data_IF_214534396517
#
_entry.id   IF_214534396517
#
_cell.length_a   1.000
_cell.length_b   1.000
_cell.length_c   1.000
_cell.angle_alpha   90.00
_cell.angle_beta   90.00
_cell.angle_gamma   90.00
#
_symmetry.space_group_name_H-M   'P 1'
#
loop_
_entity.id
_entity.type
_entity.pdbx_description
1 polymer ?
#
# COMPACT_ATOMS: atom_id res chain seq x y z
N UNK A 1 -13.37 17.58 6.09
CA UNK A 1 -13.97 15.93 6.27
C UNK A 1 -14.51 16.10 7.35
N UNK A 2 -15.96 15.44 7.14
CA UNK A 2 -17.17 15.02 8.73
C UNK A 2 -16.83 14.24 8.32
N UNK A 3 -17.15 13.31 9.91
CA UNK A 3 -17.31 11.42 10.02
C UNK A 3 -18.09 11.92 11.30
N UNK A 4 -19.23 11.02 10.27
CA UNK A 4 -20.63 10.75 11.16
C UNK A 4 -20.49 9.02 11.60
N UNK A 5 -20.84 9.38 13.01
CA UNK A 5 -20.54 8.15 13.46
C UNK A 5 -22.62 7.28 13.94
N UNK A 6 -23.12 6.37 12.79
CA UNK A 6 -24.20 5.99 13.00
C UNK A 6 -24.49 4.60 13.79
N UNK A 7 -23.21 3.73 14.42
CA UNK A 7 -23.23 2.80 15.01
C UNK A 7 -22.27 2.77 16.05
N UNK A 8 -21.84 1.96 17.02
CA UNK A 8 -20.29 1.16 17.59
C UNK A 8 -19.51 1.03 16.59
N UNK A 9 -19.93 0.72 15.31
CA UNK A 9 -19.08 0.05 14.09
C UNK A 9 -19.26 0.61 12.81
N UNK A 10 -20.42 1.44 12.68
CA UNK A 10 -20.85 2.33 11.32
C UNK A 10 -20.13 3.44 11.18
N UNK A 11 -19.48 4.25 10.68
CA UNK A 11 -18.99 5.29 9.76
C UNK A 11 -19.03 5.71 8.81
N UNK A 12 -19.88 7.06 8.49
CA UNK A 12 -20.01 7.42 7.15
C UNK A 12 -19.08 8.89 7.11
N UNK A 13 -17.68 8.78 6.08
CA UNK A 13 -16.98 10.31 5.86
C UNK A 13 -17.64 10.71 4.92
N UNK A 14 -17.46 12.35 5.32
CA UNK A 14 -18.11 13.00 4.04
C UNK A 14 -16.51 13.95 3.44
N UNK A 15 -16.42 14.26 2.56
CA UNK A 15 -15.63 15.22 2.23
C UNK A 15 -16.19 16.64 1.74
N UNK A 16 -16.27 17.43 2.94
CA UNK A 16 -17.38 18.56 2.49
C UNK A 16 -17.26 19.28 0.84
N UNK A 17 -16.01 19.82 0.58
CA UNK A 17 -15.87 20.22 -0.44
C UNK A 17 -15.71 19.60 -1.97
N UNK A 18 -16.06 18.28 -1.89
CA UNK A 18 -16.20 17.68 -3.27
C UNK A 18 -17.61 16.89 -2.96
N UNK A 19 -18.07 16.78 -2.06
CA UNK A 19 -19.04 15.60 -1.72
C UNK A 19 -19.01 14.14 -1.55
N UNK A 20 -17.66 13.90 -1.86
CA UNK A 20 -17.22 12.25 -1.83
C UNK A 20 -18.24 12.50 -0.21
N UNK A 21 -18.54 11.01 -0.75
CA UNK A 21 -19.14 10.07 0.42
C UNK A 21 -18.59 8.54 0.61
N UNK A 22 -18.21 7.86 2.11
CA UNK A 22 -17.87 6.96 2.01
C UNK A 22 -18.59 6.11 2.95
N UNK A 23 -19.07 5.22 3.35
CA UNK A 23 -19.88 4.60 4.48
C UNK A 23 -18.43 3.15 5.08
N UNK A 24 -18.20 3.24 6.17
CA UNK A 24 -17.73 2.01 6.09
C UNK A 24 -18.22 1.22 7.32
N UNK A 25 -18.69 0.04 7.52
CA UNK A 25 -19.14 -0.74 8.59
C UNK A 25 -18.51 -2.31 8.31
N UNK A 26 -17.00 -2.44 7.93
CA UNK A 26 -16.58 -3.64 7.68
C UNK A 26 -15.95 -4.20 9.12
N UNK A 27 -15.92 -3.45 10.27
CA UNK A 27 -14.98 -4.06 11.50
C UNK A 27 -16.01 -3.96 12.91
N UNK A 28 -15.86 -4.89 13.59
CA UNK A 28 -16.28 -4.30 14.72
C UNK A 28 -16.14 -3.17 15.59
N UNK A 29 -14.53 -2.45 14.97
CA UNK A 29 -14.17 -1.64 15.66
C UNK A 29 -14.45 -0.32 14.50
N UNK A 30 -14.73 1.32 15.63
CA UNK A 30 -15.64 2.18 14.61
C UNK A 30 -14.09 2.47 14.15
N UNK A 31 -12.81 2.32 15.01
CA UNK A 31 -11.74 3.52 14.97
C UNK A 31 -10.85 2.68 13.54
N UNK A 32 -11.48 1.30 13.44
CA UNK A 32 -10.80 0.90 12.37
C UNK A 32 -11.60 1.31 10.88
N UNK A 33 -12.59 1.07 11.08
CA UNK A 33 -13.97 1.84 10.04
C UNK A 33 -13.56 3.25 9.38
N UNK A 34 -13.28 3.81 10.66
CA UNK A 34 -12.45 5.59 10.46
C UNK A 34 -11.74 5.16 9.70
N UNK A 35 -10.45 5.02 9.84
CA UNK A 35 -9.34 4.73 9.23
C UNK A 35 -9.37 4.36 7.56
N UNK A 36 -10.36 3.56 7.46
CA UNK A 36 -10.30 3.27 6.05
C UNK A 36 -11.66 4.11 5.12
N UNK A 37 -12.55 4.58 5.84
CA UNK A 37 -12.95 5.58 5.29
C UNK A 37 -12.56 6.95 4.98
N UNK A 38 -11.33 7.22 5.93
CA UNK A 38 -10.21 8.11 5.21
C UNK A 38 -9.43 7.87 4.56
N UNK A 39 -9.19 6.86 4.31
CA UNK A 39 -8.07 6.29 3.10
C UNK A 39 -8.73 6.16 1.95
N UNK A 40 -9.89 5.98 1.93
CA UNK A 40 -11.15 5.45 0.58
C UNK A 40 -11.46 7.25 -0.16
N UNK A 41 -11.47 8.15 0.84
CA UNK A 41 -11.78 9.41 0.40
C UNK A 41 -10.63 10.08 -0.01
N UNK A 42 -9.60 9.62 0.46
CA UNK A 42 -8.03 10.09 -0.12
C UNK A 42 -7.99 9.76 -1.55
N UNK A 43 -8.22 8.77 -1.14
CA UNK A 43 -7.88 7.70 -2.82
C UNK A 43 -8.70 8.18 -4.19
N UNK A 44 -9.93 8.48 -3.59
CA UNK A 44 -10.90 8.90 -4.50
C UNK A 44 -10.47 10.39 -4.82
N UNK A 45 -10.52 11.33 -4.07
CA UNK A 45 -9.65 12.78 -3.97
C UNK A 45 -8.77 12.70 -5.27
N UNK A 46 -7.61 11.74 -4.87
CA UNK A 46 -6.70 11.71 -6.03
C UNK A 46 -6.74 10.91 -7.06
N UNK A 47 -7.67 10.02 -7.19
CA UNK A 47 -8.08 9.79 -8.59
C UNK A 47 -8.83 10.71 -9.73
N UNK A 48 -9.84 11.68 -8.62
CA UNK A 48 -10.84 12.75 -9.51
C UNK A 48 -9.41 13.90 -9.84
N UNK A 49 -8.36 13.65 -9.09
CA UNK A 49 -7.33 14.89 -9.72
C UNK A 49 -6.93 14.25 -10.86
N UNK A 50 -6.55 13.25 -10.76
CA UNK A 50 -5.80 12.43 -12.00
C UNK A 50 -6.63 12.21 -13.25
N UNK A 51 -7.63 12.09 -13.48
CA UNK A 51 -8.40 11.54 -13.85
C UNK A 51 -8.82 10.46 -13.89
N UNK A 52 -8.94 9.35 -13.33
CA UNK A 52 -8.59 8.16 -12.80
C UNK A 52 -9.81 7.51 -12.29
N UNK A 53 -10.32 6.15 -12.74
CA UNK A 53 -11.42 5.30 -12.12
C UNK A 53 -11.44 5.54 -10.70
N UNK A 54 -12.39 5.78 -9.62
CA UNK A 54 -12.93 6.12 -8.13
C UNK A 54 -12.83 4.42 -7.71
N UNK A 55 -11.49 4.56 -6.78
CA UNK A 55 -11.56 3.21 -5.99
C UNK A 55 -12.84 2.31 -5.00
N UNK A 56 -12.87 1.31 -5.39
CA UNK A 56 -14.68 0.44 -4.41
C UNK A 56 -13.98 -0.04 -3.31
N UNK A 57 -12.98 -0.15 -3.07
CA UNK A 57 -11.79 -1.11 -2.05
C UNK A 57 -12.66 -2.28 -1.10
N UNK A 58 -11.91 -2.91 -1.27
CA UNK A 58 -11.95 -4.12 -0.29
C UNK A 58 -10.71 -4.19 0.67
N UNK A 59 -10.31 -5.00 1.63
CA UNK A 59 -9.35 -4.60 1.80
C UNK A 59 -9.13 -6.34 2.27
N UNK A 60 -8.00 -6.56 1.53
CA UNK A 60 -6.66 -7.45 1.62
C UNK A 60 -6.22 -7.37 0.43
N UNK A 61 -4.06 -7.03 0.85
CA UNK A 61 -3.93 -6.81 -0.69
C UNK A 61 -2.70 -8.27 -1.18
N UNK A 62 -2.94 -9.01 -0.52
CA UNK A 62 -2.47 -10.56 -1.33
C UNK A 62 -4.26 -10.57 -1.81
N UNK A 63 -4.11 -11.06 -2.93
CA UNK A 63 -5.22 -11.53 -3.72
C UNK A 63 -6.17 -10.63 -4.31
N UNK A 64 -5.55 -8.83 -4.11
CA UNK A 64 -6.57 -7.78 -5.29
C UNK A 64 -6.33 -8.35 -6.17
N UNK A 65 -7.24 -7.70 -7.02
CA UNK A 65 -7.19 -7.26 -8.49
C UNK A 65 -6.60 -6.54 -8.84
N UNK A 66 -5.70 -6.75 -9.57
CA UNK A 66 -4.15 -5.78 -10.16
C UNK A 66 -5.53 -4.48 -10.58
N UNK A 67 -4.37 -3.60 -9.82
CA UNK A 67 -4.93 -1.97 -10.67
C UNK A 67 -5.03 -1.47 -12.16
N UNK A 68 -3.63 -2.00 -12.39
CA UNK A 68 -3.36 -1.61 -14.13
C UNK A 68 -4.58 -2.48 -14.87
N UNK A 69 -4.43 -3.78 -14.63
CA UNK A 69 -5.45 -4.80 -15.94
C UNK A 69 -6.89 -5.09 -14.95
N UNK A 70 -6.71 -4.51 -14.09
CA UNK A 70 -8.64 -5.00 -13.91
C UNK A 70 -9.05 -6.34 -13.72
N UNK A 71 -8.33 -7.26 -14.33
CA UNK A 71 -7.83 -8.20 -14.47
C UNK A 71 -7.57 -9.81 -13.46
N UNK A 72 -6.16 -9.32 -13.60
CA UNK A 72 -5.35 -10.88 -12.66
C UNK A 72 -5.63 -10.44 -11.04
N UNK A 73 -4.70 -11.00 -10.06
CA UNK A 73 -4.50 -10.58 -8.77
C UNK A 73 -3.35 -10.65 -8.56
N UNK A 74 -3.20 -9.58 -7.52
CA UNK A 74 -1.64 -9.82 -6.46
C UNK A 74 -1.09 -10.46 -6.18
N UNK A 75 0.27 -11.36 -6.16
CA UNK A 75 0.96 -12.15 -5.51
C UNK A 75 2.10 -11.34 -5.07
N UNK A 76 2.24 -11.76 -3.81
CA UNK A 76 3.43 -11.15 -3.21
C UNK A 76 4.56 -12.11 -3.75
N UNK A 77 6.19 -11.79 -3.81
CA UNK A 77 7.36 -11.97 -4.50
C UNK A 77 8.32 -11.63 -3.49
N UNK A 78 9.03 -12.37 -3.48
CA UNK A 78 10.19 -12.53 -2.83
C UNK A 78 11.67 -12.66 -3.35
N UNK A 79 12.57 -12.09 -3.82
CA UNK A 79 13.70 -12.03 -4.57
C UNK A 79 14.76 -11.44 -3.73
N UNK A 80 16.22 -12.12 -4.24
CA UNK A 80 17.18 -11.91 -3.37
C UNK A 80 17.78 -10.39 -5.11
N UNK A 81 17.96 -9.63 -4.26
CA UNK A 81 18.90 -8.33 -5.35
C UNK A 81 20.56 -8.57 -5.03
N UNK A 82 21.24 -8.45 -5.77
CA UNK A 82 22.92 -8.35 -6.32
C UNK A 82 22.86 -6.90 -6.55
N UNK A 83 23.01 -6.36 -5.05
CA UNK A 83 23.07 -4.67 -4.97
C UNK A 83 24.81 -4.61 -4.82
N UNK A 84 25.82 -3.50 -4.97
CA UNK A 84 26.78 -2.68 -5.09
C UNK A 84 26.13 -1.87 -3.94
N UNK A 85 26.94 -1.95 -2.20
CA UNK A 85 26.89 -1.02 -1.64
C UNK A 85 28.26 -0.53 -1.04
N UNK A 86 28.52 0.48 -1.11
CA UNK A 86 29.93 1.11 -0.97
C UNK A 86 30.84 0.38 -1.33
N UNK A 87 30.57 -0.23 -2.74
CA UNK A 87 31.62 -0.85 -3.25
C UNK A 87 32.37 -2.36 -2.49
N UNK A 88 31.15 -2.71 -1.77
CA UNK A 88 30.89 -4.14 -1.42
C UNK A 88 29.94 -4.84 -2.21
N UNK A 89 29.45 -6.30 -2.63
CA UNK A 89 28.54 -6.99 -3.40
C UNK A 89 27.51 -7.70 -2.19
N UNK A 90 26.25 -7.04 -1.96
CA UNK A 90 25.37 -7.58 -1.31
C UNK A 90 24.23 -8.36 -1.87
N UNK A 91 23.83 -9.55 -1.49
CA UNK A 91 22.68 -9.92 -1.71
C UNK A 91 21.36 -9.90 -0.59
N UNK A 92 20.47 -8.48 -1.30
CA UNK A 92 19.45 -7.78 -0.41
C UNK A 92 18.43 -8.03 -0.76
N UNK A 93 17.59 -8.31 -0.06
CA UNK A 93 15.75 -8.89 -0.16
C UNK A 93 15.39 -8.43 -0.66
N UNK A 94 14.40 -8.47 -0.98
CA UNK A 94 13.33 -7.24 -2.19
C UNK A 94 11.87 -7.58 -2.40
N UNK A 95 11.10 -7.25 -1.82
CA UNK A 95 9.42 -8.08 -1.87
C UNK A 95 8.46 -7.08 -2.71
N UNK A 96 7.66 -7.55 -2.82
CA UNK A 96 6.92 -6.61 -4.11
C UNK A 96 5.69 -7.72 -4.39
N UNK A 97 4.36 -7.45 -5.41
CA UNK A 97 3.73 -7.70 -5.51
C UNK A 97 3.98 -8.19 -7.53
N UNK A 98 3.01 -9.17 -7.60
CA UNK A 98 3.31 -9.54 -9.30
C UNK A 98 1.52 -9.68 -9.80
N UNK A 99 1.39 -9.44 -11.08
CA UNK A 99 0.00 -9.84 -11.09
C UNK A 99 -0.14 -11.24 -12.01
N UNK A 100 -1.36 -11.78 -11.63
CA UNK A 100 -1.43 -12.66 -12.33
C UNK A 100 -1.22 -12.96 -13.61
N UNK A 101 -2.39 -11.42 -14.29
CA UNK A 101 -2.52 -11.51 -15.79
C UNK A 101 -1.46 -10.60 -16.44
N UNK A 102 -1.20 -9.46 -16.05
CA UNK A 102 -0.48 -8.53 -16.82
C UNK A 102 1.09 -8.72 -16.32
N UNK A 103 1.35 -9.54 -15.43
CA UNK A 103 3.01 -9.68 -14.91
C UNK A 103 3.19 -8.27 -14.61
N UNK A 104 3.20 -7.07 -13.88
CA UNK A 104 2.47 -5.51 -13.88
C UNK A 104 3.38 -5.98 -12.19
N UNK A 105 4.69 -6.08 -11.91
CA UNK A 105 4.91 -5.48 -10.63
C UNK A 105 4.83 -4.34 -9.96
N UNK A 106 3.85 -4.35 -8.83
CA UNK A 106 4.14 -3.04 -7.69
C UNK A 106 3.92 -2.92 -6.21
N UNK A 107 4.56 -2.25 -5.91
CA UNK A 107 4.68 -1.61 -4.36
C UNK A 107 3.90 -1.17 -3.73
N UNK A 108 3.17 -1.81 -2.26
CA UNK A 108 2.90 -0.86 -1.73
C UNK A 108 3.31 -0.27 -0.51
N UNK A 109 3.22 0.86 0.04
CA UNK A 109 3.58 1.63 1.53
C UNK A 109 4.51 0.41 2.17
N UNK A 110 4.01 -0.60 2.86
CA UNK A 110 4.30 -1.63 3.77
C UNK A 110 5.89 -2.43 3.16
N UNK A 111 5.31 -2.68 1.79
CA UNK A 111 6.47 -3.86 1.26
C UNK A 111 7.96 -2.33 0.96
N UNK A 112 7.27 -1.66 0.94
CA UNK A 112 8.61 -0.42 0.15
C UNK A 112 9.31 -0.18 1.85
N UNK A 113 8.72 0.15 2.51
CA UNK A 113 9.27 0.12 3.84
C UNK A 113 9.86 -1.00 4.44
N UNK A 114 9.64 -2.44 3.94
CA UNK A 114 10.32 -3.40 4.25
C UNK A 114 11.96 -3.49 3.37
N UNK A 115 11.96 -2.96 1.95
CA UNK A 115 13.12 -3.32 1.44
C UNK A 115 13.81 -2.23 1.64
N UNK A 116 13.58 -1.07 1.96
CA UNK A 116 14.26 -0.05 2.54
C UNK A 116 14.84 -0.48 3.70
N UNK A 117 14.24 -0.93 4.20
CA UNK A 117 14.93 -1.57 6.19
C UNK A 117 16.05 -2.87 5.30
N UNK A 118 15.98 -4.23 4.60
CA UNK A 118 17.09 -4.46 3.69
C UNK A 118 17.79 -3.77 3.31
N UNK A 119 18.11 -2.83 2.68
CA UNK A 119 19.05 -1.73 1.89
C UNK A 119 19.56 -1.18 3.38
N UNK A 120 18.99 -0.56 4.21
CA UNK A 120 19.59 0.17 5.14
C UNK A 120 20.64 -0.73 6.04
N UNK A 121 20.44 -1.81 6.30
CA UNK A 121 21.18 -3.25 6.79
C UNK A 121 22.14 -3.84 6.21
N UNK A 122 21.81 -3.86 5.43
CA UNK A 122 22.99 -4.02 4.31
C UNK A 122 23.90 -2.94 4.17
N UNK A 123 23.39 -1.70 3.76
CA UNK A 123 24.63 -0.51 4.11
C UNK A 123 25.53 -0.08 5.33
N UNK A 124 24.58 -0.70 6.71
CA UNK A 124 25.42 -0.62 8.03
C UNK A 124 26.01 -1.57 8.01
N UNK A 125 26.14 -2.77 7.80
CA UNK A 125 26.59 -3.75 7.48
C UNK A 125 27.80 -3.17 6.52
N UNK A 126 27.88 -2.74 5.30
CA UNK A 126 28.99 -2.09 4.96
C UNK A 126 30.15 -1.25 5.19
N UNK A 127 29.30 -0.51 6.09
CA UNK A 127 29.89 0.44 6.85
C UNK A 127 30.64 -0.08 7.78
N UNK A 128 30.17 -1.28 8.83
CA UNK A 128 30.97 -2.07 10.13
C UNK A 128 32.48 -2.56 8.78
N UNK A 129 32.33 -3.68 7.79
CA UNK A 129 33.86 -3.86 7.34
C UNK A 129 34.65 -2.76 6.72
N UNK A 130 34.39 -1.80 6.65
CA UNK A 130 34.98 -0.44 5.82
C UNK A 130 35.77 -0.14 7.62
N UNK A 131 35.07 -0.07 8.45
CA UNK A 131 35.66 0.87 9.16
C UNK A 131 36.75 -0.24 10.47
N UNK A 132 37.18 -1.48 9.46
CA UNK A 132 38.07 -2.46 10.30
C UNK A 132 39.27 -2.12 9.26
#
# INVERSE_FOLDING_TARGET
>A
MVVNCHSKSEIKVTHLPTGNTFSASFFRSQHKNKDLAIRVIKARLQADRLGLKRPEIVEDVSDTVCPICELGLLEERFETLRMEILGEEFDVPSLYYVCTHCQSEQMNDFLLKKNIGFTQAARDFAVSIKSK
#
